data_IF_885749442377
#
_entry.id   IF_885749442377
#
_cell.length_a   1.000
_cell.length_b   1.000
_cell.length_c   1.000
_cell.angle_alpha   90.00
_cell.angle_beta   90.00
_cell.angle_gamma   90.00
#
_symmetry.space_group_name_H-M   'P 1'
#
loop_
_entity.id
_entity.type
_entity.pdbx_description
1 polymer ?
#
# COMPACT_ATOMS: atom_id res chain seq x y z
N UNK A 1 20.22 1.40 22.66
CA UNK A 1 19.01 1.99 22.41
C UNK A 1 17.58 0.86 22.14
N UNK A 2 16.17 1.97 22.66
CA UNK A 2 15.11 1.17 22.34
C UNK A 2 14.93 1.10 20.48
N UNK A 3 14.96 -0.01 20.20
CA UNK A 3 14.66 -0.83 18.41
C UNK A 3 13.27 0.05 18.45
N UNK A 4 13.63 1.27 17.03
CA UNK A 4 12.27 1.73 16.65
C UNK A 4 11.26 1.14 15.41
N UNK A 5 10.33 1.04 15.89
CA UNK A 5 9.74 0.81 14.30
C UNK A 5 8.61 1.53 14.38
N UNK A 6 8.95 2.21 13.60
CA UNK A 6 7.44 3.33 13.45
C UNK A 6 6.87 3.43 11.71
N UNK A 7 5.23 3.62 11.49
CA UNK A 7 4.41 3.69 10.61
C UNK A 7 4.43 5.14 10.23
N UNK A 8 4.26 5.92 9.88
CA UNK A 8 3.88 7.19 9.81
C UNK A 8 2.39 7.43 8.00
N UNK A 9 1.36 7.35 8.95
CA UNK A 9 0.20 7.28 7.39
C UNK A 9 0.12 8.87 7.18
N UNK A 10 0.65 9.67 5.95
CA UNK A 10 0.38 10.56 5.18
C UNK A 10 -0.96 10.78 4.80
N UNK A 11 -1.89 12.04 4.99
CA UNK A 11 -3.64 12.00 4.33
C UNK A 11 -2.68 12.11 3.05
N UNK A 12 -2.86 11.32 2.70
CA UNK A 12 -3.08 10.85 0.49
C UNK A 12 -3.71 11.06 -0.01
N UNK A 13 -5.09 11.37 0.63
CA UNK A 13 -6.80 11.60 -0.15
C UNK A 13 -7.13 9.79 -0.14
N UNK A 14 -7.28 9.64 -1.90
CA UNK A 14 -7.80 8.43 -1.81
C UNK A 14 -6.55 7.28 -1.89
N UNK A 15 -5.27 7.68 -2.25
CA UNK A 15 -4.45 7.02 -2.46
C UNK A 15 -3.15 6.45 -0.60
N UNK A 16 -2.48 6.18 -1.02
CA UNK A 16 -1.49 6.07 -0.07
C UNK A 16 -0.02 6.64 -0.01
N UNK A 17 0.29 7.04 1.04
CA UNK A 17 1.71 7.42 1.28
C UNK A 17 1.79 7.43 2.69
N UNK A 18 3.14 6.07 2.76
CA UNK A 18 3.48 6.20 4.25
C UNK A 18 4.99 6.33 4.09
N UNK A 19 5.50 6.93 5.46
CA UNK A 19 7.16 6.63 5.93
C UNK A 19 7.33 5.21 7.31
N UNK A 20 8.39 4.64 6.56
CA UNK A 20 8.76 3.61 7.19
C UNK A 20 9.82 3.98 7.85
N UNK A 21 9.86 3.93 9.36
CA UNK A 21 11.32 4.62 10.31
C UNK A 21 11.62 3.01 11.27
N UNK A 22 12.57 2.85 10.69
CA UNK A 22 13.59 1.05 11.91
C UNK A 22 14.49 2.53 12.56
N UNK A 23 14.70 2.60 13.12
CA UNK A 23 15.94 3.43 13.94
C UNK A 23 16.14 4.34 13.28
N UNK A 24 17.53 4.37 12.44
CA UNK A 24 17.89 6.00 11.83
C UNK A 24 17.51 5.63 10.26
N UNK A 25 16.86 4.39 9.87
CA UNK A 25 16.97 3.84 8.61
C UNK A 25 15.30 4.29 8.27
N UNK A 26 15.15 5.29 7.22
CA UNK A 26 13.57 5.50 6.63
C UNK A 26 12.97 4.89 5.26
N UNK A 27 11.79 4.81 4.81
CA UNK A 27 11.40 4.30 3.87
C UNK A 27 10.30 5.17 3.15
N UNK A 28 10.05 5.27 2.17
CA UNK A 28 8.70 5.96 1.37
C UNK A 28 8.11 4.55 0.49
N UNK A 29 7.18 4.64 1.03
CA UNK A 29 5.94 3.53 0.25
C UNK A 29 4.91 4.65 -0.34
N UNK A 30 4.93 4.64 -1.60
CA UNK A 30 3.85 5.73 -2.70
C UNK A 30 4.21 7.33 -1.90
N UNK A 31 3.50 8.14 -2.67
CA UNK A 31 3.27 9.59 -2.20
C UNK A 31 2.09 10.34 -2.47
N UNK A 32 1.25 9.37 -2.62
CA UNK A 32 0.16 10.26 -2.50
C UNK A 32 -0.68 11.10 -3.83
N UNK A 33 -1.49 11.73 -3.78
CA UNK A 33 -1.66 13.05 -4.52
C UNK A 33 -0.19 13.59 -4.35
N UNK A 34 -0.33 14.35 -5.22
CA UNK A 34 0.69 15.70 -5.64
C UNK A 34 0.86 16.63 -4.33
N UNK A 35 -0.28 16.45 -3.75
CA UNK A 35 -0.38 17.43 -2.20
C UNK A 35 0.36 17.29 -1.25
N UNK A 36 0.77 15.88 -1.32
CA UNK A 36 1.57 15.17 -0.23
C UNK A 36 2.91 15.20 0.09
N UNK A 37 4.10 16.06 -1.62
CA UNK A 37 5.11 16.20 -1.89
C UNK A 37 5.77 17.12 -0.61
N UNK A 38 4.89 18.07 -0.45
CA UNK A 38 5.10 18.87 1.04
C UNK A 38 5.46 18.64 2.21
N UNK A 39 5.00 17.31 2.49
CA UNK A 39 4.90 16.66 3.77
C UNK A 39 5.96 15.49 3.73
N UNK A 40 6.11 15.24 2.45
CA UNK A 40 7.71 13.99 1.97
C UNK A 40 8.70 14.66 2.65
N UNK A 41 8.69 16.20 1.32
CA UNK A 41 10.08 17.28 1.79
C UNK A 41 10.07 17.38 3.39
N UNK A 42 9.39 18.39 3.89
CA UNK A 42 9.33 18.15 5.14
C UNK A 42 9.77 17.66 6.16
N UNK A 43 9.35 16.02 5.65
CA UNK A 43 10.51 14.91 6.40
C UNK A 43 11.74 15.05 6.22
N UNK A 44 12.31 14.73 5.10
CA UNK A 44 13.60 15.10 4.39
C UNK A 44 14.65 16.48 5.65
N UNK A 45 13.33 17.30 5.57
CA UNK A 45 14.52 18.49 6.00
C UNK A 45 14.58 18.34 7.78
N UNK A 46 13.43 17.88 8.57
CA UNK A 46 13.20 17.77 9.79
C UNK A 46 14.15 16.69 10.52
N UNK A 47 14.26 15.37 9.63
CA UNK A 47 14.53 14.05 10.07
C UNK A 47 15.98 13.78 9.15
N UNK A 48 16.98 14.72 9.28
CA UNK A 48 17.70 15.11 8.11
C UNK A 48 18.63 13.86 9.05
N UNK A 49 18.84 13.27 10.19
CA UNK A 49 19.68 11.88 10.91
C UNK A 49 18.80 10.68 10.38
N UNK A 50 17.31 10.76 9.84
CA UNK A 50 16.91 9.37 9.26
C UNK A 50 17.31 9.29 7.69
N UNK A 51 18.24 8.35 7.23
CA UNK A 51 18.53 8.16 5.97
C UNK A 51 17.72 7.46 5.21
N UNK A 52 16.93 7.84 4.37
CA UNK A 52 16.28 7.72 3.49
C UNK A 52 17.01 6.29 2.49
N UNK A 53 16.41 5.29 2.69
CA UNK A 53 16.91 4.09 2.02
C UNK A 53 16.34 3.71 0.87
N UNK A 54 15.00 4.06 1.19
CA UNK A 54 14.39 3.59 -0.08
C UNK A 54 13.45 4.02 -0.30
N UNK A 55 12.47 4.58 -2.30
CA UNK A 55 11.54 4.69 -2.13
C UNK A 55 10.54 3.65 -3.14
N UNK A 56 9.78 3.35 -2.58
CA UNK A 56 9.08 2.19 -3.37
C UNK A 56 7.93 3.28 -3.84
N UNK A 57 7.56 3.31 -5.32
CA UNK A 57 6.49 3.47 -5.48
C UNK A 57 5.62 2.22 -6.40
N UNK A 58 4.69 1.54 -5.60
CA UNK A 58 3.65 0.27 -6.07
C UNK A 58 3.29 0.13 -6.98
N UNK A 59 2.36 1.35 -7.59
CA UNK A 59 2.21 1.49 -9.14
C UNK A 59 2.01 2.53 -9.42
N UNK A 60 1.48 2.56 -10.42
CA UNK A 60 1.31 4.16 -11.55
C UNK A 60 0.30 5.36 -11.15
N UNK A 61 -0.85 4.66 -9.96
CA UNK A 61 -2.05 5.50 -10.13
C UNK A 61 -1.46 6.60 -9.68
N UNK A 62 -2.45 8.14 -9.85
CA UNK A 62 -2.06 9.18 -9.57
C UNK A 62 -1.84 9.67 -8.08
N UNK A 63 -2.77 9.01 -7.08
CA UNK A 63 -3.11 8.82 -5.98
C UNK A 63 -2.02 8.13 -5.20
N UNK A 64 -1.06 7.45 -5.95
CA UNK A 64 0.01 6.86 -4.88
C UNK A 64 1.37 7.59 -6.19
N UNK A 65 1.53 7.69 -7.17
CA UNK A 65 3.01 7.98 -7.43
C UNK A 65 2.83 9.59 -7.66
N UNK A 66 2.15 10.63 -7.47
CA UNK A 66 1.86 11.96 -7.53
C UNK A 66 2.63 12.53 -6.77
N UNK A 67 2.75 12.35 -5.44
CA UNK A 67 3.91 13.19 -4.45
C UNK A 67 4.88 12.45 -4.73
N UNK A 68 5.27 11.64 -5.02
CA UNK A 68 6.64 10.78 -5.58
C UNK A 68 7.35 11.79 -6.74
N UNK A 69 6.17 11.84 -7.79
CA UNK A 69 6.58 12.42 -9.10
C UNK A 69 7.00 14.04 -8.92
N UNK A 70 5.95 14.84 -8.10
CA UNK A 70 6.38 16.15 -7.49
C UNK A 70 7.49 16.19 -6.56
N UNK A 71 7.62 15.17 -5.74
CA UNK A 71 8.76 15.47 -4.71
C UNK A 71 10.22 15.40 -5.70
N UNK A 72 10.14 13.98 -6.43
CA UNK A 72 11.67 14.22 -7.17
C UNK A 72 11.62 14.94 -8.83
N UNK A 73 10.56 15.80 -8.91
CA UNK A 73 9.86 17.33 -10.06
C UNK A 73 10.99 18.68 -9.59
N UNK A 74 10.40 18.87 -8.56
CA UNK A 74 10.38 20.43 -7.58
C UNK A 74 10.98 20.43 -6.55
N UNK A 75 11.53 18.81 -6.08
CA UNK A 75 12.17 19.12 -4.56
C UNK A 75 13.30 18.35 -4.43
N UNK A 76 13.90 17.87 -5.83
CA UNK A 76 15.23 17.05 -5.91
C UNK A 76 16.28 17.41 -4.72
N UNK A 77 16.67 18.19 -4.37
CA UNK A 77 17.44 18.72 -3.39
C UNK A 77 17.85 18.22 -2.25
N UNK A 78 16.39 17.83 -1.79
CA UNK A 78 16.58 17.60 -0.66
C UNK A 78 16.40 15.72 -0.62
N UNK A 79 16.32 14.76 -1.76
CA UNK A 79 16.58 13.61 -1.44
C UNK A 79 17.58 13.27 -2.18
N UNK A 80 18.13 12.16 -1.15
CA UNK A 80 19.51 11.51 -1.61
C UNK A 80 19.82 10.79 -2.50
N UNK A 81 20.55 11.09 -3.34
CA UNK A 81 20.89 10.46 -4.88
C UNK A 81 21.08 9.14 -4.70
N UNK A 82 21.81 8.72 -3.45
CA UNK A 82 22.14 7.37 -2.41
C UNK A 82 20.64 6.37 -2.39
N UNK A 83 19.51 6.62 -2.51
CA UNK A 83 18.12 6.09 -2.22
C UNK A 83 17.69 5.53 -3.08
N UNK A 84 17.76 4.18 -4.07
CA UNK A 84 17.29 3.90 -5.00
C UNK A 84 15.98 4.20 -4.98
N UNK A 85 15.09 3.98 -6.24
CA UNK A 85 13.43 4.12 -6.66
C UNK A 85 13.39 2.64 -7.03
N UNK A 86 12.41 1.75 -6.36
CA UNK A 86 11.54 0.73 -6.42
C UNK A 86 10.33 0.71 -7.61
N UNK A 87 10.24 0.85 -8.56
CA UNK A 87 9.07 0.87 -9.49
C UNK A 87 9.09 -0.25 -10.33
N UNK A 88 7.95 -0.69 -10.89
CA UNK A 88 8.28 -1.33 -12.20
C UNK A 88 7.55 -0.94 -13.28
N UNK A 89 8.23 -0.31 -14.55
CA UNK A 89 8.29 0.11 -15.39
C UNK A 89 8.51 -0.49 -17.04
N UNK A 90 7.92 -0.29 -17.92
CA UNK A 90 7.86 -0.77 -18.64
C UNK A 90 9.48 -1.25 -19.66
N UNK A 91 9.98 0.41 -19.64
CA UNK A 91 11.28 0.10 -20.13
C UNK A 91 12.29 -0.71 -19.33
N UNK A 92 11.83 -1.45 -18.39
CA UNK A 92 12.89 -2.30 -17.95
C UNK A 92 12.81 -3.94 -18.43
N UNK A 93 11.67 -4.17 -19.01
CA UNK A 93 11.91 -5.25 -19.84
C UNK A 93 12.05 -4.81 -21.54
N UNK A 94 13.18 -5.86 -22.03
CA UNK A 94 13.37 -5.34 -23.87
C UNK A 94 12.28 -6.58 -23.70
N UNK A 95 10.74 -5.67 -24.26
CA UNK A 95 10.08 -6.15 -24.97
C UNK A 95 9.28 -5.59 -26.59
N UNK A 96 9.86 -6.36 -27.67
CA UNK A 96 10.05 -6.22 -29.14
C UNK A 96 7.93 -6.21 -29.41
N UNK A 97 7.53 -5.48 -28.69
CA UNK A 97 6.25 -5.03 -29.68
C UNK A 97 5.81 -3.94 -29.90
N UNK A 98 5.56 -4.36 -31.40
CA UNK A 98 4.71 -2.63 -32.03
C UNK A 98 3.25 -2.57 -31.66
N UNK A 99 3.23 -1.93 -30.58
CA UNK A 99 1.68 -1.35 -30.91
C UNK A 99 1.50 0.15 -30.52
N UNK A 100 0.58 0.26 -31.68
CA UNK A 100 0.19 1.58 -31.99
C UNK A 100 -0.95 1.79 -30.76
N UNK A 101 -0.63 2.78 -29.69
CA UNK A 101 -1.83 2.51 -28.95
C UNK A 101 -1.84 3.98 -27.42
N UNK A 102 -2.23 5.01 -28.10
CA UNK A 102 -2.17 6.08 -27.17
C UNK A 102 -2.36 6.03 -25.74
N UNK A 103 -1.71 5.71 -25.04
CA UNK A 103 -2.31 5.43 -23.41
C UNK A 103 -1.63 5.77 -22.50
N UNK A 104 -2.29 7.25 -21.83
CA UNK A 104 -1.36 7.99 -20.84
C UNK A 104 -0.93 7.09 -19.51
N UNK A 105 0.65 6.87 -19.37
CA UNK A 105 0.67 7.08 -17.99
C UNK A 105 2.09 7.76 -18.06
N UNK A 106 1.15 8.60 -18.61
CA UNK A 106 2.13 10.08 -18.41
C UNK A 106 3.12 10.60 -17.17
N UNK A 107 2.28 10.28 -15.79
CA UNK A 107 3.07 10.43 -14.65
C UNK A 107 3.86 9.34 -14.43
N UNK A 108 3.68 8.30 -14.46
CA UNK A 108 5.14 7.07 -14.97
C UNK A 108 6.25 7.38 -15.51
N UNK A 109 5.79 7.74 -17.22
CA UNK A 109 7.00 8.09 -17.60
C UNK A 109 7.93 9.29 -17.41
N UNK A 110 6.60 10.34 -16.73
CA UNK A 110 7.03 11.55 -16.89
C UNK A 110 7.95 11.36 -15.46
N UNK A 111 7.93 10.63 -14.24
CA UNK A 111 8.34 10.45 -12.91
C UNK A 111 9.75 9.75 -13.39
N UNK A 112 9.96 9.18 -14.62
CA UNK A 112 11.17 7.87 -15.02
C UNK A 112 12.09 8.97 -15.23
N UNK A 113 11.39 10.03 -16.54
CA UNK A 113 12.50 10.57 -17.22
C UNK A 113 13.22 12.08 -15.97
N UNK A 114 11.76 12.33 -15.50
CA UNK A 114 12.64 13.60 -13.94
C UNK A 114 14.05 12.40 -13.33
N UNK A 115 13.55 11.44 -13.13
CA UNK A 115 14.55 10.27 -12.44
C UNK A 115 15.66 10.27 -13.13
N UNK A 116 15.88 10.03 -14.56
CA UNK A 116 17.33 9.71 -15.80
C UNK A 116 17.89 10.76 -15.49
N UNK A 117 17.39 12.22 -15.93
CA UNK A 117 17.32 13.44 -15.63
C UNK A 117 17.95 14.08 -14.91
N UNK A 118 17.82 13.36 -13.25
CA UNK A 118 18.68 14.03 -11.90
C UNK A 118 19.69 12.76 -11.91
N UNK A 119 19.53 11.78 -12.15
CA UNK A 119 21.16 10.72 -12.33
C UNK A 119 20.37 9.87 -10.75
N UNK A 120 19.06 9.42 -10.70
CA UNK A 120 18.62 8.85 -10.00
C UNK A 120 18.64 7.48 -10.11
N UNK A 121 18.49 6.22 -9.52
CA UNK A 121 18.63 5.08 -9.76
C UNK A 121 16.99 4.25 -9.82
N UNK A 122 16.57 3.97 -11.20
CA UNK A 122 15.29 3.41 -11.18
C UNK A 122 15.56 2.01 -10.99
N UNK A 123 15.11 0.64 -10.22
CA UNK A 123 15.24 -0.28 -9.75
C UNK A 123 13.83 -1.17 -10.22
N UNK A 124 14.09 -2.33 -10.15
CA UNK A 124 12.18 -3.39 -10.60
C UNK A 124 12.66 -3.82 -9.19
N UNK A 125 10.93 -3.97 -8.73
CA UNK A 125 10.95 -4.82 -7.82
C UNK A 125 9.57 -6.28 -8.09
N UNK A 126 10.17 -7.37 -8.33
CA UNK A 126 9.20 -8.39 -8.59
C UNK A 126 9.41 -9.07 -7.47
N UNK A 127 8.88 -10.28 -6.91
CA UNK A 127 8.36 -11.31 -5.98
C UNK A 127 9.77 -12.11 -6.09
N UNK A 128 10.19 -12.10 -4.48
CA UNK A 128 11.58 -12.89 -4.60
C UNK A 128 12.96 -11.79 -4.15
N UNK A 129 12.33 -10.59 -4.57
CA UNK A 129 13.43 -9.99 -3.79
C UNK A 129 13.84 -9.30 -2.93
N UNK A 130 14.96 -9.51 -1.70
CA UNK A 130 14.96 -9.07 -0.78
C UNK A 130 16.25 -8.15 -0.76
N UNK A 131 15.74 -7.28 0.00
CA UNK A 131 16.99 -6.17 0.27
C UNK A 131 16.62 -6.02 1.76
N UNK A 132 18.49 -5.36 2.00
CA UNK A 132 18.95 -5.36 3.62
C UNK A 132 19.11 -3.84 3.66
N UNK A 133 18.70 -3.26 4.74
CA UNK A 133 19.20 -1.89 4.91
C UNK A 133 19.29 -1.94 6.31
N UNK A 134 20.61 -2.24 6.53
CA UNK A 134 21.49 -1.70 7.98
C UNK A 134 20.64 -2.35 8.84
N UNK A 135 20.45 -4.03 8.89
CA UNK A 135 19.61 -4.68 9.72
C UNK A 135 17.96 -4.72 9.12
N UNK A 136 17.73 -3.60 8.59
CA UNK A 136 15.78 -3.55 8.32
C UNK A 136 15.69 -4.70 6.74
N UNK A 137 15.31 -5.47 7.08
CA UNK A 137 15.29 -6.36 5.38
C UNK A 137 13.81 -6.00 5.06
N UNK A 138 13.86 -6.18 3.58
CA UNK A 138 12.38 -5.96 2.88
C UNK A 138 12.39 -6.56 1.84
N UNK A 139 11.51 -7.53 1.96
CA UNK A 139 10.71 -8.46 0.94
C UNK A 139 9.71 -8.00 0.06
N UNK A 140 9.67 -8.51 -1.22
CA UNK A 140 8.87 -8.33 -2.52
C UNK A 140 8.43 -9.40 -2.67
N UNK A 141 6.77 -9.22 -2.09
CA UNK A 141 5.72 -10.38 -2.39
C UNK A 141 5.14 -9.83 -3.56
N UNK A 142 4.69 -9.49 -4.46
CA UNK A 142 4.11 -9.04 -5.52
C UNK A 142 5.01 -7.71 -6.04
N UNK A 143 4.52 -7.64 -7.50
CA UNK A 143 4.50 -8.58 -8.86
C UNK A 143 5.19 -10.30 -8.92
N UNK A 144 4.88 -11.00 -9.42
CA UNK A 144 5.39 -11.98 -10.23
C UNK A 144 5.66 -11.18 -11.74
N UNK A 145 6.93 -11.28 -11.55
CA UNK A 145 7.79 -10.57 -13.09
C UNK A 145 6.97 -11.42 -14.19
N UNK A 146 5.86 -12.60 -14.29
CA UNK A 146 5.38 -12.36 -15.59
C UNK A 146 3.73 -11.38 -15.46
N UNK A 147 3.43 -11.26 -14.50
CA UNK A 147 2.38 -10.05 -14.07
C UNK A 147 2.80 -8.81 -14.04
N UNK A 148 3.78 -8.46 -13.75
CA UNK A 148 4.72 -6.75 -14.25
C UNK A 148 4.72 -6.77 -15.77
N UNK A 149 5.01 -8.29 -16.50
CA UNK A 149 5.22 -8.01 -17.95
C UNK A 149 4.14 -8.04 -18.79
N UNK A 150 2.94 -8.59 -17.91
CA UNK A 150 1.20 -8.11 -18.33
C UNK A 150 0.98 -6.54 -18.48
N UNK A 151 1.41 -5.86 -17.41
CA UNK A 151 0.95 -4.55 -16.98
C UNK A 151 1.95 -3.62 -18.27
N UNK A 152 2.78 -4.03 -18.83
CA UNK A 152 3.62 -3.15 -19.68
C UNK A 152 2.74 -3.48 -20.89
N UNK A 153 1.90 -4.35 -21.04
CA UNK A 153 1.11 -4.42 -22.40
C UNK A 153 0.21 -3.95 -22.98
N UNK A 154 -0.73 -3.38 -21.20
CA UNK A 154 -2.14 -2.87 -20.92
C UNK A 154 -2.09 -1.54 -20.00
N UNK A 155 -1.48 -0.55 -20.41
CA UNK A 155 -1.26 0.27 -19.52
C UNK A 155 -2.58 1.53 -19.46
N UNK A 156 -3.34 2.45 -18.33
CA UNK A 156 -4.47 2.90 -18.84
C UNK A 156 -4.77 3.14 -17.38
N UNK A 157 -5.74 5.16 -17.54
CA UNK A 157 -5.39 6.07 -16.52
C UNK A 157 -6.94 5.99 -15.90
N UNK A 158 -6.89 6.28 -14.35
CA UNK A 158 -8.18 6.14 -13.46
C UNK A 158 -8.10 8.01 -13.40
N UNK A 159 -9.72 8.23 -12.48
CA UNK A 159 -10.31 9.35 -12.34
C UNK A 159 -10.25 9.46 -10.85
N UNK A 160 -10.54 10.96 -10.33
CA UNK A 160 -10.42 11.33 -9.13
C UNK A 160 -12.03 11.27 -8.62
N UNK A 161 -12.41 11.04 -7.52
CA UNK A 161 -13.91 11.04 -6.92
C UNK A 161 -14.45 12.06 -5.58
N UNK A 162 -15.05 12.33 -5.61
CA UNK A 162 -15.87 12.66 -4.36
C UNK A 162 -16.02 12.18 -3.13
N UNK A 163 -15.98 12.54 -1.94
CA UNK A 163 -16.04 12.21 -0.37
C UNK A 163 -17.62 11.97 0.34
N UNK A 164 -17.76 10.61 0.18
CA UNK A 164 -18.88 10.28 0.66
C UNK A 164 -18.86 10.68 2.23
N UNK A 165 -20.09 10.66 2.54
CA UNK A 165 -20.38 11.51 4.11
C UNK A 165 -21.87 10.38 4.88
N UNK A 166 -22.07 9.01 3.86
CA UNK A 166 -22.65 7.80 4.27
C UNK A 166 -22.25 6.94 5.07
N UNK A 167 -22.87 6.41 5.90
CA UNK A 167 -22.86 5.77 7.24
C UNK A 167 -22.44 4.33 6.26
N UNK A 168 -21.30 3.68 6.78
CA UNK A 168 -20.68 2.31 6.34
C UNK A 168 -21.49 1.05 7.33
N UNK A 169 -22.09 0.28 7.21
CA UNK A 169 -23.01 -0.60 8.31
C UNK A 169 -21.91 -1.84 7.66
N UNK A 170 -21.36 -2.29 9.34
CA UNK A 170 -20.47 -3.51 8.90
C UNK A 170 -21.59 -4.63 9.87
N UNK A 171 -22.22 -5.69 9.08
CA UNK A 171 -23.05 -6.63 9.34
C UNK A 171 -21.93 -8.08 9.60
N UNK A 172 -21.42 -8.21 10.37
CA UNK A 172 -20.90 -9.71 10.74
C UNK A 172 -21.24 -10.81 10.89
N UNK A 173 -22.68 -10.83 10.97
CA UNK A 173 -23.76 -12.18 10.56
C UNK A 173 -23.84 -12.42 9.05
N UNK A 174 -23.73 -11.64 8.64
CA UNK A 174 -23.85 -11.93 7.08
C UNK A 174 -23.07 -11.18 5.56
N UNK A 175 -21.83 -11.47 5.40
CA UNK A 175 -20.87 -11.42 4.49
C UNK A 175 -21.26 -11.57 3.42
N UNK A 176 -21.44 -10.52 2.22
CA UNK A 176 -21.90 -11.58 1.26
C UNK A 176 -20.37 -11.83 0.36
N UNK A 177 -20.56 -12.88 -0.65
CA UNK A 177 -19.39 -13.57 -1.44
C UNK A 177 -18.64 -12.64 -1.67
N UNK A 178 -17.23 -13.12 -1.89
CA UNK A 178 -16.10 -12.51 -2.32
C UNK A 178 -16.84 -12.37 -4.17
N UNK A 179 -16.23 -10.63 -4.60
CA UNK A 179 -16.52 -10.77 -5.95
C UNK A 179 -15.31 -11.71 -6.55
N UNK A 180 -15.27 -12.32 -7.84
CA UNK A 180 -14.58 -12.88 -8.51
C UNK A 180 -13.81 -12.04 -8.91
N UNK A 181 -12.20 -11.70 -8.62
CA UNK A 181 -11.46 -10.86 -9.86
C UNK A 181 -10.48 -11.69 -10.98
N UNK A 182 -10.29 -10.60 -12.36
CA UNK A 182 -9.84 -11.82 -13.22
C UNK A 182 -8.22 -10.13 -13.59
N UNK A 183 -6.97 -11.01 -13.05
CA UNK A 183 -5.91 -10.09 -13.11
C UNK A 183 -6.00 -9.28 -14.36
N UNK A 184 -6.30 -9.88 -15.61
CA UNK A 184 -5.96 -8.93 -16.67
C UNK A 184 -7.13 -8.11 -17.29
N UNK A 185 -8.00 -8.37 -16.61
CA UNK A 185 -9.08 -6.70 -16.36
C UNK A 185 -9.08 -5.76 -14.67
N UNK A 186 -7.55 -5.95 -14.35
CA UNK A 186 -7.31 -4.87 -13.23
C UNK A 186 -5.82 -5.22 -12.99
N UNK A 187 -5.15 -4.92 -14.28
CA UNK A 187 -3.42 -5.38 -14.49
C UNK A 187 -2.68 -4.27 -13.83
N UNK A 188 -3.32 -3.01 -13.30
CA UNK A 188 -2.70 -2.25 -12.92
C UNK A 188 -2.78 -2.36 -11.16
N UNK A 189 -3.69 -2.91 -10.53
CA UNK A 189 -3.71 -3.13 -9.44
C UNK A 189 -2.85 -4.94 -9.08
N UNK A 190 -3.07 -5.48 -10.31
CA UNK A 190 -2.40 -7.02 -9.91
C UNK A 190 -1.01 -6.98 -10.02
N UNK A 191 -0.34 -5.69 -10.44
CA UNK A 191 1.12 -5.49 -10.51
C UNK A 191 1.84 -4.51 -9.59
N UNK A 192 0.78 -3.88 -8.30
CA UNK A 192 1.36 -3.35 -7.38
C UNK A 192 2.15 -4.14 -6.63
N UNK A 193 2.92 -3.47 -6.22
CA UNK A 193 4.31 -3.86 -5.28
C UNK A 193 3.63 -3.80 -3.78
N UNK A 194 3.54 -4.94 -3.65
CA UNK A 194 3.46 -6.01 -2.32
C UNK A 194 4.69 -6.00 -1.17
N UNK A 195 4.58 -5.51 -0.16
CA UNK A 195 6.17 -6.08 0.58
C UNK A 195 5.96 -6.26 1.69
N UNK A 196 7.16 -6.67 2.75
CA UNK A 196 7.01 -7.00 3.84
C UNK A 196 8.73 -5.84 4.40
N UNK A 197 8.59 -5.34 5.60
CA UNK A 197 9.38 -4.64 6.52
C UNK A 197 9.43 -5.56 7.60
N UNK A 198 10.84 -6.24 7.86
CA UNK A 198 11.18 -6.67 9.32
C UNK A 198 12.59 -5.91 9.65
N UNK A 199 12.10 -5.73 11.44
CA UNK A 199 13.20 -4.79 12.03
C UNK A 199 12.60 -5.34 13.10
N UNK A 200 13.83 -5.57 14.04
CA UNK A 200 14.16 -5.73 15.45
C UNK A 200 12.72 -6.62 15.93
N UNK A 201 13.05 -7.58 15.27
CA UNK A 201 11.40 -9.19 15.52
C UNK A 201 10.41 -8.46 15.31
N UNK A 202 10.32 -7.73 14.65
CA UNK A 202 8.75 -7.03 14.06
C UNK A 202 8.58 -6.82 12.58
N UNK A 203 7.34 -7.19 12.08
CA UNK A 203 6.96 -7.42 10.66
C UNK A 203 5.86 -6.87 10.48
N UNK A 204 5.77 -5.90 9.24
CA UNK A 204 4.97 -5.04 8.29
C UNK A 204 4.15 -5.65 7.64
N UNK A 205 3.53 -5.93 7.20
CA UNK A 205 3.22 -6.10 5.66
C UNK A 205 2.42 -5.24 4.91
N UNK A 206 2.73 -4.29 3.65
CA UNK A 206 2.07 -3.37 3.27
C UNK A 206 1.28 -4.14 1.74
N UNK A 207 -0.08 -4.35 1.61
CA UNK A 207 -0.44 -4.79 0.57
C UNK A 207 -0.58 -4.05 -0.70
N UNK A 208 -0.67 -2.73 -0.97
CA UNK A 208 -0.84 -1.79 -1.55
C UNK A 208 -1.92 -1.40 -2.18
N UNK A 209 -2.45 -2.07 -3.43
CA UNK A 209 -3.57 -2.37 -4.39
C UNK A 209 -3.83 -3.67 -4.64
N UNK A 210 -2.34 -4.41 -4.59
CA UNK A 210 -2.66 -5.76 -4.96
C UNK A 210 -3.84 -6.83 -5.00
N UNK A 211 -3.97 -7.60 -5.57
CA UNK A 211 -5.12 -8.46 -5.86
C UNK A 211 -4.82 -9.86 -5.23
N UNK A 212 -5.76 -10.41 -4.59
CA UNK A 212 -5.58 -11.14 -3.47
C UNK A 212 -4.62 -12.65 -4.00
N UNK A 213 -5.09 -13.03 -5.00
CA UNK A 213 -4.69 -14.18 -5.86
C UNK A 213 -2.98 -13.96 -6.64
N UNK A 214 -2.73 -12.64 -6.54
CA UNK A 214 -1.61 -12.64 -6.83
C UNK A 214 -0.48 -12.73 -5.55
N UNK A 215 -0.50 -12.18 -4.67
CA UNK A 215 -0.04 -12.38 -3.08
C UNK A 215 -0.03 -13.45 -2.33
N UNK A 216 -1.29 -14.22 -2.74
CA UNK A 216 -1.62 -15.47 -2.03
C UNK A 216 -0.84 -16.48 -2.71
N UNK A 217 -0.91 -16.43 -4.05
CA UNK A 217 0.45 -17.51 -4.28
C UNK A 217 2.31 -17.72 -3.62
N UNK A 218 1.99 -16.60 -2.94
CA UNK A 218 4.06 -16.15 -2.59
C UNK A 218 3.72 -16.46 -0.86
N UNK A 219 2.57 -16.31 -0.57
CA UNK A 219 2.59 -16.75 1.38
C UNK A 219 2.22 -18.40 1.18
N UNK A 220 2.65 -18.93 1.90
CA UNK A 220 3.20 -20.58 2.21
C UNK A 220 2.58 -20.64 3.24
N UNK A 221 1.66 -21.29 3.43
CA UNK A 221 1.19 -21.20 4.77
C UNK A 221 0.52 -20.12 5.59
N UNK A 222 0.33 -20.17 6.89
CA UNK A 222 -0.05 -19.39 7.99
C UNK A 222 1.53 -18.22 8.67
N UNK A 223 1.33 -17.01 8.22
CA UNK A 223 2.54 -16.09 8.71
C UNK A 223 1.80 -14.81 9.68
N UNK A 224 2.66 -15.13 10.65
CA UNK A 224 2.43 -14.06 11.88
C UNK A 224 2.65 -12.38 11.53
N UNK A 225 1.96 -11.51 11.06
CA UNK A 225 2.60 -10.09 11.02
C UNK A 225 2.21 -9.02 12.47
N UNK A 226 2.97 -8.30 13.01
CA UNK A 226 2.35 -7.09 14.23
C UNK A 226 1.49 -6.27 13.19
N UNK A 227 1.75 -6.11 12.21
CA UNK A 227 0.57 -4.90 11.11
C UNK A 227 0.90 -5.61 10.24
N UNK A 228 -0.85 -4.89 9.37
CA UNK A 228 -0.88 -4.98 7.82
C UNK A 228 -1.62 -4.02 7.17
N UNK A 229 -1.07 -3.26 6.69
CA UNK A 229 -1.88 -2.35 5.28
C UNK A 229 -2.53 -3.24 4.17
N UNK A 230 -3.86 -3.25 4.78
CA UNK A 230 -4.91 -3.70 3.94
C UNK A 230 -5.27 -2.93 2.22
N UNK A 231 -4.71 -4.15 1.52
CA UNK A 231 -5.43 -3.63 -0.05
C UNK A 231 -6.30 -2.82 -0.44
N UNK A 232 -5.87 -1.55 -1.69
CA UNK A 232 -6.77 -0.86 -2.27
C UNK A 232 -7.40 -0.03 -0.99
N UNK A 233 -7.47 0.34 -0.19
CA UNK A 233 -7.65 1.12 0.88
C UNK A 233 -9.15 0.70 1.33
N UNK A 234 -9.29 -0.80 1.51
CA UNK A 234 -10.06 -1.19 1.65
C UNK A 234 -11.15 -1.78 0.81
N UNK A 235 -11.07 -2.14 -0.53
CA UNK A 235 -11.30 -2.55 -1.77
C UNK A 235 -12.46 -3.83 -1.10
N UNK A 236 -13.07 -4.44 -1.24
CA UNK A 236 -13.95 -6.06 -1.46
C UNK A 236 -13.16 -6.85 -2.32
N UNK A 237 -13.11 -5.92 -3.47
CA UNK A 237 -12.35 -6.87 -4.44
C UNK A 237 -11.17 -6.99 -4.32
N UNK A 238 -10.14 -6.51 -3.74
CA UNK A 238 -9.01 -6.64 -2.93
C UNK A 238 -8.43 -7.48 -1.59
N UNK A 239 -9.64 -7.68 -0.83
CA UNK A 239 -9.37 -8.61 0.26
C UNK A 239 -9.94 -9.74 0.31
N UNK A 240 -9.63 -10.71 0.42
CA UNK A 240 -9.77 -12.25 0.00
C UNK A 240 -9.96 -12.98 1.48
N UNK A 241 -11.12 -13.81 2.06
CA UNK A 241 -11.10 -14.73 3.45
C UNK A 241 -9.55 -15.68 3.33
N UNK A 242 -9.20 -16.05 1.73
CA UNK A 242 -8.44 -16.99 1.91
C UNK A 242 -7.08 -16.20 1.81
N UNK A 243 -6.93 -15.05 1.52
CA UNK A 243 -5.92 -14.56 1.74
C UNK A 243 -5.37 -14.35 3.42
N UNK A 244 -6.74 -13.99 3.82
CA UNK A 244 -6.33 -13.44 5.32
C UNK A 244 -6.66 -14.68 6.21
N UNK A 245 -6.99 -15.92 6.05
CA UNK A 245 -6.27 -17.04 6.64
C UNK A 245 -4.90 -17.28 6.45
N UNK A 246 -4.11 -16.91 5.65
CA UNK A 246 -2.63 -17.00 5.94
C UNK A 246 -1.77 -15.99 6.44
N UNK A 247 -2.46 -14.93 6.84
CA UNK A 247 -2.22 -13.65 7.41
C UNK A 247 -2.57 -13.58 8.90
N UNK A 248 -1.81 -14.27 9.83
CA UNK A 248 -2.08 -14.12 11.22
C UNK A 248 -2.00 -13.01 11.88
N UNK A 249 -3.13 -11.97 11.93
CA UNK A 249 -3.21 -10.46 12.38
C UNK A 249 -4.20 -10.44 13.00
N UNK A 250 -4.08 -9.02 13.76
CA UNK A 250 -5.34 -8.80 13.95
C UNK A 250 -5.19 -7.06 14.18
N UNK A 251 -4.32 -6.84 13.78
CA UNK A 251 -3.71 -5.10 13.67
C UNK A 251 -3.89 -4.33 12.14
N UNK A 252 -4.67 -3.83 11.99
CA UNK A 252 -5.01 -3.32 10.47
C UNK A 252 -4.81 -2.09 10.05
N UNK A 253 -3.98 -1.77 8.90
CA UNK A 253 -4.30 -0.29 8.72
C UNK A 253 -4.66 0.00 7.31
N UNK A 254 -5.83 0.80 7.49
CA UNK A 254 -6.32 1.37 5.98
C UNK A 254 -6.57 2.69 5.73
N UNK A 255 -6.00 3.61 4.67
CA UNK A 255 -5.36 4.89 4.60
C UNK A 255 -6.87 5.06 2.96
N UNK A 256 -7.49 5.59 3.47
CA UNK A 256 -8.73 6.17 2.74
C UNK A 256 -9.34 7.79 3.19
N UNK A 257 -9.52 8.61 2.62
CA UNK A 257 -10.38 9.82 2.75
C UNK A 257 -12.37 9.25 2.76
N UNK A 258 -12.51 8.15 2.26
CA UNK A 258 -13.46 7.56 2.37
C UNK A 258 -14.13 8.03 1.06
N UNK A 259 -13.68 7.96 -0.25
CA UNK A 259 -14.52 8.59 -1.85
C UNK A 259 -15.61 8.16 -1.79
N UNK A 260 -16.45 8.54 -2.10
CA UNK A 260 -17.96 8.33 -2.44
C UNK A 260 -18.06 7.26 -3.81
N UNK A 261 -17.19 7.93 -5.12
CA UNK A 261 -17.10 6.80 -5.64
C UNK A 261 -16.77 5.46 -5.81
N UNK A 262 -15.38 5.68 -5.16
CA UNK A 262 -15.43 3.66 -4.61
C UNK A 262 -15.79 3.18 -3.81
N UNK A 263 -16.36 3.58 -2.52
CA UNK A 263 -17.28 3.73 -1.11
C UNK A 263 -16.19 2.88 -0.03
N UNK A 264 -14.93 3.18 -0.27
CA UNK A 264 -13.62 2.52 0.88
C UNK A 264 -13.98 3.56 1.98
N UNK A 265 -14.08 2.13 2.78
CA UNK A 265 -13.32 1.00 2.86
C UNK A 265 -14.70 0.47 2.86
N UNK A 266 -15.03 -0.74 2.16
CA UNK A 266 -16.63 -1.52 1.81
C UNK A 266 -16.72 -2.33 3.32
N UNK A 267 -17.70 -1.94 3.68
CA UNK A 267 -18.28 -3.01 5.06
C UNK A 267 -17.99 -4.45 4.49
N UNK A 268 -18.04 -5.39 3.35
CA UNK A 268 -17.67 -6.25 3.60
C UNK A 268 -15.92 -6.31 3.44
N UNK A 269 -14.95 -5.90 3.35
CA UNK A 269 -13.78 -5.91 3.93
C UNK A 269 -13.52 -5.54 5.32
N UNK A 270 -13.87 -5.10 6.08
CA UNK A 270 -14.08 -4.51 7.38
C UNK A 270 -14.62 -6.32 8.31
N UNK A 271 -15.82 -6.50 7.45
CA UNK A 271 -16.08 -8.15 8.25
C UNK A 271 -15.33 -9.22 8.18
N UNK A 272 -14.77 -9.03 6.95
CA UNK A 272 -13.79 -10.25 6.46
C UNK A 272 -12.67 -9.96 7.98
N UNK A 273 -12.06 -8.73 7.67
CA UNK A 273 -10.95 -8.41 9.06
C UNK A 273 -11.33 -8.77 10.14
N UNK A 274 -12.70 -8.64 10.76
CA UNK A 274 -13.43 -9.27 12.49
C UNK A 274 -13.45 -10.87 12.25
N UNK A 275 -13.85 -11.55 10.93
CA UNK A 275 -13.78 -12.32 10.78
C UNK A 275 -12.76 -13.34 11.20
N UNK A 276 -11.83 -13.25 9.97
CA UNK A 276 -10.10 -13.39 10.28
C UNK A 276 -9.32 -13.31 11.62
N UNK A 277 -10.00 -11.84 11.86
CA UNK A 277 -9.06 -12.18 13.33
C UNK A 277 -10.08 -12.95 14.65
N UNK A 278 -11.10 -13.51 14.85
CA UNK A 278 -11.76 -14.20 14.94
C UNK A 278 -11.55 -15.76 14.80
N UNK A 279 -10.94 -16.18 13.40
CA UNK A 279 -10.62 -17.58 12.98
C UNK A 279 -9.24 -17.98 13.43
N UNK A 280 -8.81 -16.90 13.44
CA UNK A 280 -7.58 -17.23 14.26
C UNK A 280 -7.17 -16.73 15.87
N UNK A 281 -8.10 -16.82 15.93
CA UNK A 281 -8.36 -17.24 17.89
C UNK A 281 -7.84 -15.52 18.56
N UNK A 282 -8.11 -14.83 18.30
CA UNK A 282 -8.19 -13.44 18.93
C UNK A 282 -9.21 -12.71 19.28
N UNK A 283 -9.01 -12.39 20.47
CA UNK A 283 -10.12 -11.31 21.15
C UNK A 283 -10.66 -10.24 20.58
N UNK A 284 -9.88 -9.70 20.15
CA UNK A 284 -10.01 -8.32 19.40
C UNK A 284 -9.64 -8.14 17.99
N UNK A 285 -9.77 -7.35 17.28
CA UNK A 285 -9.31 -6.96 15.75
C UNK A 285 -9.45 -5.22 16.22
N UNK A 286 -7.60 -4.62 15.74
CA UNK A 286 -7.80 -3.20 16.15
C UNK A 286 -7.70 -2.91 13.92
N UNK A 287 -8.37 -1.49 13.96
CA UNK A 287 -8.35 -1.05 13.01
C UNK A 287 -8.28 0.19 12.73
N UNK A 288 -6.98 0.61 12.12
CA UNK A 288 -6.56 2.10 12.19
C UNK A 288 -6.25 2.80 11.08
N UNK A 289 -7.42 3.96 10.95
CA UNK A 289 -7.47 4.89 9.98
C UNK A 289 -6.60 5.91 9.87
N UNK A 290 -6.10 6.88 8.69
CA UNK A 290 -5.29 8.04 8.49
C UNK A 290 -6.40 9.17 8.46
N UNK A 291 -7.77 8.97 8.86
CA UNK A 291 -8.73 9.81 8.49
C UNK A 291 -9.34 9.75 9.61
N UNK A 292 -9.76 10.46 10.55
CA UNK A 292 -10.69 10.48 11.84
C UNK A 292 -12.45 10.49 11.35
N UNK A 293 -12.60 10.59 10.36
CA UNK A 293 -14.13 10.99 9.33
C UNK A 293 -14.56 9.94 8.61
N UNK A 294 -13.65 8.95 8.42
CA UNK A 294 -13.77 7.70 7.61
C UNK A 294 -14.02 6.85 9.34
N UNK A 295 -13.68 6.94 9.89
CA UNK A 295 -13.15 6.08 11.20
C UNK A 295 -14.92 6.59 12.29
N UNK A 296 -15.32 7.80 12.38
CA UNK A 296 -16.55 7.87 12.78
C UNK A 296 -18.02 7.60 12.03
N UNK A 297 -18.07 6.98 10.81
CA UNK A 297 -18.59 7.24 9.82
C UNK A 297 -19.09 5.25 9.91
N UNK A 298 -18.39 4.53 10.57
CA UNK A 298 -18.17 2.88 10.58
C UNK A 298 -19.15 2.23 12.07
N UNK A 299 -20.16 1.67 11.63
CA UNK A 299 -21.05 0.85 12.72
C UNK A 299 -21.07 -0.60 12.10
N UNK A 300 -20.67 -1.39 13.44
CA UNK A 300 -20.66 -2.34 13.87
C UNK A 300 -21.45 -3.62 13.90
N UNK A 301 -21.83 -3.92 13.78
CA UNK A 301 -23.39 -4.85 14.34
C UNK A 301 -23.12 -6.30 14.28
N UNK A 302 -23.43 -6.84 15.01
CA UNK A 302 -23.63 -8.57 15.32
C UNK A 302 -22.46 -8.85 15.69
N UNK A 303 -21.69 -8.81 16.38
CA UNK A 303 -20.56 -9.23 16.76
C UNK A 303 -20.58 -10.20 17.88
N UNK A 304 -19.86 -11.19 17.72
CA UNK A 304 -20.30 -12.28 18.69
C UNK A 304 -19.72 -12.04 20.16
N UNK A 305 -20.00 -12.59 21.12
CA UNK A 305 -20.04 -11.80 22.63
C UNK A 305 -18.82 -12.36 22.81
N UNK A 306 -17.94 -11.05 23.62
CA UNK A 306 -16.95 -11.24 23.83
C UNK A 306 -15.22 -10.96 23.24
N UNK A 307 -16.32 -10.06 22.04
CA UNK A 307 -15.36 -10.03 20.77
C UNK A 307 -15.45 -8.73 20.71
N UNK A 308 -13.98 -8.23 20.66
CA UNK A 308 -14.10 -6.46 20.75
C UNK A 308 -13.37 -6.49 19.17
N UNK A 309 -13.94 -5.08 18.54
CA UNK A 309 -13.60 -3.76 17.60
C UNK A 309 -13.12 -2.79 18.05
N UNK A 310 -11.88 -2.18 17.88
CA UNK A 310 -11.23 -1.19 17.97
C UNK A 310 -11.08 0.15 16.61
N UNK A 311 -11.74 0.35 16.37
CA UNK A 311 -11.68 1.52 15.06
C UNK A 311 -10.99 2.68 15.69
N UNK A 312 -9.91 2.83 15.25
CA UNK A 312 -8.80 4.23 15.33
C UNK A 312 -8.14 4.63 14.91
N UNK A 313 -8.21 5.96 15.03
CA UNK A 313 -7.64 7.32 14.16
C UNK A 313 -6.35 7.29 14.78
N UNK A 314 -5.44 7.57 13.81
CA UNK A 314 -3.92 7.75 14.32
C UNK A 314 -3.19 8.23 12.85
N UNK A 315 -2.25 8.74 12.51
CA UNK A 315 -1.48 9.49 11.69
C UNK A 315 0.11 8.42 11.78
N UNK A 316 0.08 8.01 13.12
CA UNK A 316 1.66 7.28 13.46
C UNK A 316 1.22 5.98 14.40
N UNK A 317 1.76 4.73 13.67
CA UNK A 317 1.50 3.56 14.63
C UNK A 317 3.20 3.27 15.28
N UNK A 318 3.35 2.64 16.20
CA UNK A 318 4.62 2.03 16.97
C UNK A 318 4.53 0.95 17.19
N UNK A 319 5.58 -0.04 16.69
CA UNK A 319 5.21 -1.67 16.94
C UNK A 319 6.14 -1.81 17.96
#
# INVERSE_FOLDING_TARGET
>A
MANTFRIHMLKAKTGDSFIVECDNEAFFIDGGTRSVAKYLKRYLQENYLAKLQAVFVTHVDRDHIGGIAKLYGQFSEYVPKTAPIYMNHPDQVTITTNTSGLVTYEDGNSLKEVLMKNGYVLDEATTGKILDFNGVTVEVLSPPSVVAGQLFTEWRASDDGLVSTDLIEVDCSNVPPEPKNNISSDIVNASSIALTIRHAGKTALFLSDSLPEVVLNQIEGKIKFDIVKISHHGSKHNTSMELLRRIDCNNFIISTNGPRSYGHPHAETLARLILSSIEHGYSECNITFNYEKVCNRIKINNLPSGFHVNLIYSETITL
#
